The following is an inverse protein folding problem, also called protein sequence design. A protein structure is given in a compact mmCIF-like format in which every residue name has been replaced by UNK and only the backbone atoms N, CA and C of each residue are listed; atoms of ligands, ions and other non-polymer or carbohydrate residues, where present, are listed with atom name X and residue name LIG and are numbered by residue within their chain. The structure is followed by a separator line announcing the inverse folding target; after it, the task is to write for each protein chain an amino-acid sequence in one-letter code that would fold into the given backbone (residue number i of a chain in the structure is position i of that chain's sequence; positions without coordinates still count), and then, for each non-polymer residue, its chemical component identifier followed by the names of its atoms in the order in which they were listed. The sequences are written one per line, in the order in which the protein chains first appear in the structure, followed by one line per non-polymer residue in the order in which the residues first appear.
data_IF_334283116297
#
_entry.id   IF_334283116297
#
_cell.length_a   1.000
_cell.length_b   1.000
_cell.length_c   1.000
_cell.angle_alpha   90.00
_cell.angle_beta   90.00
_cell.angle_gamma   90.00
#
_symmetry.space_group_name_H-M   'P 1'
#
loop_
_entity.id
_entity.type
_entity.pdbx_description
1 polymer ?
#
# COMPACT_ATOMS: atom_id res chain seq x y z
N UNK A 1 7.48 -12.28 26.36
CA UNK A 1 6.13 -11.39 25.64
C UNK A 1 5.29 -9.94 26.72
N UNK A 2 5.19 -10.71 27.72
CA UNK A 2 3.69 -9.72 28.73
C UNK A 2 4.75 -8.58 29.34
N UNK A 3 5.52 -8.81 29.31
CA UNK A 3 7.02 -7.19 30.06
C UNK A 3 6.61 -6.38 29.28
N UNK A 4 7.14 -7.02 27.39
CA UNK A 4 6.91 -5.84 26.49
C UNK A 4 5.42 -5.32 26.13
N UNK A 5 4.58 -6.14 26.37
CA UNK A 5 3.37 -5.93 25.99
C UNK A 5 2.54 -4.79 27.10
N UNK A 6 3.03 -4.83 28.42
CA UNK A 6 2.98 -4.18 29.55
C UNK A 6 3.61 -2.57 29.60
N UNK A 7 4.59 -2.69 28.99
CA UNK A 7 5.43 -1.74 28.76
C UNK A 7 4.61 -0.41 27.40
N UNK A 8 4.38 -1.31 26.64
CA UNK A 8 3.90 -0.86 24.75
C UNK A 8 2.36 0.03 25.12
N UNK A 9 1.67 -0.99 26.06
CA UNK A 9 0.35 -0.47 26.40
C UNK A 9 0.57 0.72 27.71
N UNK A 10 1.59 0.74 27.76
CA UNK A 10 1.72 2.14 29.09
C UNK A 10 1.63 2.89 28.45
N UNK A 11 2.16 3.46 27.08
CA UNK A 11 2.84 4.50 26.19
C UNK A 11 1.49 5.16 25.52
N UNK A 12 1.64 6.63 26.13
CA UNK A 12 0.41 7.37 25.09
C UNK A 12 0.38 6.95 23.34
N UNK A 13 -1.05 6.86 23.12
CA UNK A 13 -1.55 6.80 21.97
C UNK A 13 -0.88 7.01 20.66
N UNK A 14 -0.05 7.93 20.57
CA UNK A 14 0.85 8.56 19.58
C UNK A 14 2.38 7.55 19.46
N UNK A 15 2.68 7.63 20.71
CA UNK A 15 3.79 6.95 20.35
C UNK A 15 3.60 5.01 19.76
N UNK A 16 2.39 4.49 20.85
CA UNK A 16 1.99 3.77 20.37
C UNK A 16 1.85 2.92 18.54
N UNK A 17 1.25 4.12 18.45
CA UNK A 17 0.89 4.03 16.87
C UNK A 17 2.51 3.97 16.08
N UNK A 18 3.32 4.93 16.44
CA UNK A 18 4.52 4.94 15.75
C UNK A 18 5.33 3.84 16.16
N UNK A 19 5.33 2.93 17.15
CA UNK A 19 5.76 1.94 16.99
C UNK A 19 5.44 0.84 16.00
N UNK A 20 4.26 0.84 16.09
CA UNK A 20 3.22 -0.62 15.55
C UNK A 20 3.61 -0.27 13.62
N UNK A 21 3.62 1.57 13.51
CA UNK A 21 3.84 1.54 12.10
C UNK A 21 5.10 1.17 11.65
N UNK A 22 6.29 1.12 13.01
CA UNK A 22 7.85 1.28 12.40
C UNK A 22 8.08 -0.05 12.57
N UNK A 23 7.46 -1.49 13.37
CA UNK A 23 7.04 -2.87 12.99
C UNK A 23 6.43 -3.29 11.94
N UNK A 24 5.25 -2.68 12.02
CA UNK A 24 4.88 -3.23 10.11
C UNK A 24 5.54 -2.50 9.15
N UNK A 25 6.92 -1.80 9.11
CA UNK A 25 7.59 -1.05 8.08
C UNK A 25 8.56 -2.84 8.50
N UNK A 26 9.08 -3.20 9.51
CA UNK A 26 9.99 -3.88 9.21
C UNK A 26 9.62 -5.42 9.00
N UNK A 27 8.36 -5.80 9.03
CA UNK A 27 7.72 -7.12 8.69
C UNK A 27 7.66 -7.59 6.86
N UNK A 28 7.85 -6.05 6.57
CA UNK A 28 7.50 -5.90 4.88
C UNK A 28 8.72 -5.67 4.26
N UNK A 29 9.52 -5.91 5.46
CA UNK A 29 11.34 -5.88 4.60
C UNK A 29 11.09 -7.76 4.73
N UNK A 30 10.30 -8.57 4.41
CA UNK A 30 10.57 -10.01 4.49
C UNK A 30 10.70 -10.62 2.86
N UNK A 31 11.60 -11.56 2.68
CA UNK A 31 11.90 -11.44 1.05
C UNK A 31 10.76 -11.84 0.24
N UNK A 32 9.95 -11.39 0.67
CA UNK A 32 8.80 -11.45 -0.43
C UNK A 32 8.35 -10.27 -1.36
N UNK A 33 8.84 -9.11 -0.44
CA UNK A 33 9.20 -7.50 -1.06
C UNK A 33 9.83 -7.61 -2.47
N UNK A 34 11.15 -8.45 -2.49
CA UNK A 34 11.96 -7.73 -3.71
C UNK A 34 10.86 -8.35 -5.04
N UNK A 35 10.22 -9.65 -5.04
CA UNK A 35 9.56 -9.79 -6.22
C UNK A 35 8.41 -8.89 -6.63
N UNK A 36 7.90 -8.39 -4.97
CA UNK A 36 6.16 -7.35 -5.13
C UNK A 36 7.26 -5.75 -5.83
N UNK A 37 8.01 -5.30 -5.47
CA UNK A 37 8.89 -4.20 -6.10
C UNK A 37 9.38 -4.57 -7.29
N UNK A 38 9.63 -5.72 -8.03
CA UNK A 38 10.04 -6.24 -9.38
C UNK A 38 8.60 -6.12 -9.94
N UNK A 39 7.97 -6.44 -9.66
CA UNK A 39 6.28 -6.51 -10.39
C UNK A 39 5.74 -5.11 -10.44
N UNK A 40 5.97 -4.40 -9.44
CA UNK A 40 5.96 -3.11 -9.21
C UNK A 40 6.31 -2.31 -10.50
N UNK A 41 8.12 -2.10 -10.56
CA UNK A 41 8.48 -1.89 -11.41
C UNK A 41 8.23 -1.99 -12.86
N UNK A 42 8.13 -3.34 -13.32
CA UNK A 42 8.06 -3.93 -14.54
C UNK A 42 6.57 -3.21 -14.75
N UNK A 43 5.73 -3.21 -13.96
CA UNK A 43 3.72 -2.72 -14.27
C UNK A 43 3.98 -1.24 -14.66
N UNK A 44 4.75 -0.58 -13.71
CA UNK A 44 4.92 1.11 -14.06
C UNK A 44 5.87 1.13 -15.66
N UNK A 45 6.60 0.72 -15.64
CA UNK A 45 7.33 0.40 -17.17
C UNK A 45 6.43 -0.24 -18.13
N UNK A 46 5.76 -0.88 -17.96
CA UNK A 46 4.94 -1.46 -19.18
C UNK A 46 3.47 -0.49 -19.56
N UNK A 47 3.30 0.32 -18.49
CA UNK A 47 2.68 1.84 -18.38
C UNK A 47 2.75 2.93 -19.09
N UNK A 48 4.02 2.95 -18.95
CA UNK A 48 4.54 4.33 -18.83
C UNK A 48 4.50 3.78 -21.11
N UNK A 49 4.95 2.58 -21.35
CA UNK A 49 5.17 1.97 -22.85
C UNK A 49 4.06 2.63 -23.14
N UNK A 50 2.63 2.26 -22.80
CA UNK A 50 1.19 2.21 -23.32
C UNK A 50 1.56 3.67 -23.37
N UNK A 51 1.57 4.30 -22.73
CA UNK A 51 1.24 5.76 -23.27
C UNK A 51 2.10 6.27 -24.40
N UNK A 52 3.28 5.95 -24.71
CA UNK A 52 4.05 6.46 -25.68
C UNK A 52 3.81 5.55 -26.93
N UNK A 53 3.03 4.26 -27.12
CA UNK A 53 2.80 3.66 -27.54
C UNK A 53 1.44 3.95 -28.25
N UNK A 54 0.62 4.66 -27.44
CA UNK A 54 -1.24 5.34 -27.86
C UNK A 54 -1.65 4.05 -27.62
N UNK A 55 -1.35 3.39 -27.00
CA UNK A 55 -2.10 1.75 -26.46
C UNK A 55 -3.11 2.11 -24.89
N UNK A 56 -2.50 3.03 -24.09
CA UNK A 56 -2.81 3.12 -22.77
C UNK A 56 -4.36 3.26 -23.18
N UNK A 57 -5.25 2.56 -22.09
CA UNK A 57 -6.69 2.73 -21.79
C UNK A 57 -6.48 3.54 -20.63
N UNK A 58 -7.69 4.88 -20.75
CA UNK A 58 -7.81 5.79 -19.60
C UNK A 58 -9.25 5.33 -19.90
N UNK A 59 -9.65 5.96 -18.19
CA UNK A 59 -11.03 5.81 -17.99
C UNK A 59 -11.35 7.21 -17.30
N UNK A 60 -11.82 8.22 -17.72
CA UNK A 60 -12.65 9.52 -16.91
C UNK A 60 -12.71 9.61 -15.65
N UNK A 61 -12.29 10.19 -15.03
CA UNK A 61 -12.47 10.43 -13.11
C UNK A 61 -13.53 10.33 -12.36
N UNK A 62 -14.74 10.86 -13.46
CA UNK A 62 -15.93 10.86 -12.58
C UNK A 62 -16.11 9.12 -12.64
N UNK A 63 -16.41 8.99 -13.87
CA UNK A 63 -16.73 7.14 -14.47
C UNK A 63 -16.06 6.24 -13.31
N UNK A 64 -14.66 6.66 -13.15
CA UNK A 64 -13.93 5.88 -11.94
C UNK A 64 -14.33 5.95 -10.69
N UNK A 65 -14.73 7.25 -10.39
CA UNK A 65 -15.00 7.51 -8.93
C UNK A 65 -16.40 6.66 -8.91
N UNK A 66 -17.54 6.99 -9.79
CA UNK A 66 -18.83 6.01 -9.57
C UNK A 66 -18.71 4.61 -9.68
N UNK A 67 -17.60 4.11 -10.02
CA UNK A 67 -17.61 2.55 -10.20
C UNK A 67 -17.05 2.21 -8.66
N UNK A 68 -16.94 2.73 -8.41
CA UNK A 68 -16.00 2.77 -6.90
C UNK A 68 -16.97 2.97 -5.98
N UNK A 69 -17.65 3.94 -5.77
CA UNK A 69 -18.82 4.12 -4.90
C UNK A 69 -19.94 3.09 -5.25
N UNK A 70 -20.17 2.70 -6.21
CA UNK A 70 -21.19 1.74 -6.33
C UNK A 70 -20.80 0.28 -5.64
N UNK A 71 -19.52 -0.33 -6.27
CA UNK A 71 -19.29 -1.48 -5.68
C UNK A 71 -18.58 -1.68 -4.43
N UNK A 72 -18.57 -0.60 -3.12
CA UNK A 72 -17.93 -0.93 -1.70
C UNK A 72 -18.56 0.25 -1.37
N UNK A 73 -19.12 1.48 -1.41
CA UNK A 73 -20.25 1.96 -0.38
C UNK A 73 -21.50 1.30 -0.67
N UNK A 74 -22.17 0.56 -1.09
CA UNK A 74 -23.46 0.27 -0.11
C UNK A 74 -23.82 -0.17 0.95
#
# INVERSE_FOLDING_TARGET
IERLTTELIGLPKRERLEIVRFLLFLDNRSSDSDDVDSAWEKEITDRIRAVDERTAVVIDYDEAMQKIEKRFMQ
#
